data_IF_613337102590
#
_entry.id   IF_613337102590
#
_cell.length_a   1.000
_cell.length_b   1.000
_cell.length_c   1.000
_cell.angle_alpha   90.00
_cell.angle_beta   90.00
_cell.angle_gamma   90.00
#
_symmetry.space_group_name_H-M   'P 1'
#
loop_
_entity.id
_entity.type
_entity.pdbx_description
1 polymer ?
#
# COMPACT_ATOMS: atom_id res chain seq x y z
N UNK A 1 9.52 26.56 -0.11
CA UNK A 1 10.16 25.23 0.13
C UNK A 1 9.22 23.65 -0.56
N UNK A 2 9.58 23.24 -1.91
CA UNK A 2 8.91 22.51 -2.28
C UNK A 2 8.59 20.61 -1.58
N UNK A 3 7.88 19.89 -1.36
CA UNK A 3 7.67 18.59 -0.22
C UNK A 3 8.13 17.55 -1.76
N UNK A 4 8.83 16.91 -1.29
CA UNK A 4 9.26 15.66 -1.63
C UNK A 4 8.96 14.40 -0.42
N UNK A 5 8.99 14.36 0.60
CA UNK A 5 9.21 13.88 1.36
C UNK A 5 8.22 12.55 1.94
N UNK A 6 7.09 12.99 1.41
CA UNK A 6 5.76 11.57 1.87
C UNK A 6 4.56 12.28 0.44
N UNK A 7 4.01 11.48 0.16
CA UNK A 7 2.77 11.56 -0.96
C UNK A 7 1.23 11.36 -0.07
N UNK A 8 1.44 11.69 1.31
CA UNK A 8 -0.21 12.34 1.75
C UNK A 8 0.27 13.89 2.62
N UNK A 9 1.04 14.42 1.49
CA UNK A 9 0.85 16.40 1.82
C UNK A 9 -0.17 16.98 1.68
N UNK A 10 -0.92 16.69 0.53
CA UNK A 10 -2.47 16.98 -0.27
C UNK A 10 -3.12 17.00 0.08
N UNK A 11 -4.87 17.62 -0.31
CA UNK A 11 -5.60 17.41 0.22
C UNK A 11 -6.47 16.22 -0.92
N UNK A 12 -7.78 16.60 -1.52
CA UNK A 12 -7.91 15.35 -2.74
C UNK A 12 -8.11 15.52 -3.93
N UNK A 13 -8.19 14.89 -4.91
CA UNK A 13 -8.65 15.27 -6.32
C UNK A 13 -9.77 16.37 -6.07
N UNK A 14 -9.33 17.30 -7.45
CA UNK A 14 -10.75 18.54 -7.46
C UNK A 14 -12.30 17.84 -7.87
N UNK A 15 -11.99 16.59 -8.44
CA UNK A 15 -13.36 16.12 -8.55
C UNK A 15 -14.15 15.53 -7.27
N UNK A 16 -13.16 14.89 -6.32
CA UNK A 16 -13.78 14.52 -5.41
C UNK A 16 -14.31 16.13 -4.36
N UNK A 17 -13.74 16.82 -4.22
CA UNK A 17 -13.93 18.18 -3.82
C UNK A 17 -15.49 18.80 -3.81
N UNK A 18 -15.37 18.27 -5.65
CA UNK A 18 -16.41 19.48 -6.29
C UNK A 18 -17.42 18.18 -5.98
N UNK A 19 -17.24 16.77 -5.91
CA UNK A 19 -18.63 16.28 -5.69
C UNK A 19 -18.97 16.21 -4.36
N UNK A 20 -18.25 16.12 -3.31
CA UNK A 20 -18.68 16.83 -1.53
C UNK A 20 -19.01 17.87 -1.78
N UNK A 21 -18.97 18.93 -2.30
CA UNK A 21 -19.40 20.04 -2.15
C UNK A 21 -20.86 19.78 -3.04
N UNK A 22 -21.18 19.47 -4.05
CA UNK A 22 -22.50 19.15 -4.62
C UNK A 22 -23.55 18.19 -3.80
N UNK A 23 -23.29 17.52 -2.97
CA UNK A 23 -23.33 16.65 -1.89
C UNK A 23 -24.07 17.04 -0.42
N UNK A 24 -23.35 18.19 -0.18
CA UNK A 24 -22.89 18.67 1.11
C UNK A 24 -24.69 18.29 1.74
N UNK A 25 -25.39 18.88 1.29
CA UNK A 25 -27.14 18.79 2.16
C UNK A 25 -28.02 18.03 1.82
N UNK A 26 -27.49 17.03 0.98
CA UNK A 26 -28.12 15.11 0.36
C UNK A 26 -27.77 14.54 2.03
N UNK A 27 -28.85 13.79 2.15
CA UNK A 27 -29.21 12.77 2.72
C UNK A 27 -29.05 11.57 2.53
N UNK A 28 -28.31 10.69 3.15
CA UNK A 28 -27.35 9.46 2.60
C UNK A 28 -27.63 8.18 4.01
N UNK A 29 -27.84 7.14 3.51
CA UNK A 29 -27.74 5.98 4.86
C UNK A 29 -26.55 5.82 5.52
N UNK A 30 -26.25 5.42 6.41
CA UNK A 30 -25.24 5.79 7.70
C UNK A 30 -24.47 3.93 7.46
N UNK A 31 -23.21 4.34 7.62
CA UNK A 31 -22.60 2.97 8.52
C UNK A 31 -21.98 2.52 6.91
N UNK A 32 -22.12 3.10 5.61
CA UNK A 32 -21.50 2.10 4.59
C UNK A 32 -22.58 1.71 3.73
N UNK A 33 -24.09 1.78 4.32
CA UNK A 33 -24.69 1.56 3.53
C UNK A 33 -25.64 2.51 2.88
N UNK A 34 -25.17 3.36 1.87
CA UNK A 34 -25.22 4.08 0.86
C UNK A 34 -25.42 4.07 -0.29
N UNK A 35 -25.80 5.01 -0.77
CA UNK A 35 -25.68 4.67 -2.55
C UNK A 35 -24.27 5.27 -3.16
N UNK A 36 -23.78 5.86 -2.14
CA UNK A 36 -22.04 6.06 -2.87
C UNK A 36 -21.35 4.86 -2.88
N UNK A 37 -21.24 4.02 -1.54
CA UNK A 37 -21.07 3.23 -0.98
C UNK A 37 -20.85 1.75 -2.36
N UNK A 38 -22.75 1.55 -2.26
CA UNK A 38 -22.41 0.53 -3.19
C UNK A 38 -22.16 1.08 -4.93
N UNK A 39 -22.28 2.54 -5.00
CA UNK A 39 -21.72 2.96 -6.87
C UNK A 39 -19.90 2.68 -6.48
N UNK A 40 -19.25 2.81 -5.78
CA UNK A 40 -17.81 2.27 -5.27
C UNK A 40 -17.42 0.73 -5.42
N UNK A 41 -18.32 -0.09 -4.53
CA UNK A 41 -18.22 -1.32 -4.55
C UNK A 41 -18.66 -2.01 -6.46
N UNK A 42 -19.47 -1.43 -6.50
CA UNK A 42 -19.68 -2.06 -7.90
C UNK A 42 -18.83 -1.49 -9.27
N UNK A 43 -18.37 -0.15 -8.97
CA UNK A 43 -16.96 -0.07 -9.68
C UNK A 43 -15.63 -0.82 -9.79
N UNK A 44 -15.53 -1.07 -8.62
CA UNK A 44 -14.27 -1.76 -7.77
C UNK A 44 -14.67 -3.64 -8.10
N UNK A 45 -16.06 -4.07 -8.02
CA UNK A 45 -16.11 -5.28 -8.38
C UNK A 45 -15.87 -5.48 -9.90
N UNK A 46 -16.30 -4.50 -10.74
CA UNK A 46 -16.12 -4.82 -12.24
C UNK A 46 -14.65 -4.74 -12.61
N UNK A 47 -13.26 -3.80 -11.88
CA UNK A 47 -11.87 -3.55 -11.80
C UNK A 47 -11.38 -4.50 -11.80
N UNK A 48 -11.86 -5.41 -11.05
CA UNK A 48 -11.54 -7.15 -9.96
C UNK A 48 -11.72 -8.19 -10.81
N UNK A 49 -12.90 -8.10 -11.61
CA UNK A 49 -13.43 -9.10 -12.38
C UNK A 49 -14.16 -10.05 -11.23
N UNK A 50 -14.32 -9.72 -9.76
CA UNK A 50 -15.02 -10.70 -9.56
C UNK A 50 -16.47 -10.07 -8.72
N UNK A 51 -17.58 -10.45 -9.01
CA UNK A 51 -18.51 -10.57 -8.55
C UNK A 51 -18.83 -10.83 -6.76
N UNK A 52 -18.36 -11.69 -6.40
CA UNK A 52 -18.39 -12.57 -5.28
C UNK A 52 -17.61 -11.79 -4.45
N UNK A 53 -16.64 -10.87 -4.28
CA UNK A 53 -15.98 -10.07 -3.72
C UNK A 53 -16.75 -9.15 -2.72
N UNK A 54 -16.20 -9.38 -1.56
CA UNK A 54 -16.85 -8.38 -0.60
C UNK A 54 -15.98 -7.33 -0.20
N UNK A 55 -16.69 -5.74 -0.89
CA UNK A 55 -16.18 -4.49 -0.87
C UNK A 55 -16.23 -4.00 0.66
N UNK A 56 -15.28 -2.96 0.89
CA UNK A 56 -15.34 -2.55 2.57
C UNK A 56 -14.81 -1.32 2.59
N UNK A 57 -15.32 -0.41 2.94
CA UNK A 57 -14.20 0.97 3.08
C UNK A 57 -13.70 1.04 4.61
N UNK A 58 -12.33 1.72 4.40
CA UNK A 58 -12.08 1.77 6.04
C UNK A 58 -11.37 3.27 6.26
N UNK A 59 -11.35 3.94 7.23
CA UNK A 59 -10.20 5.07 7.24
C UNK A 59 -9.45 5.35 6.46
N UNK A 60 -7.99 4.02 7.21
CA UNK A 60 -6.66 4.34 6.68
C UNK A 60 -5.82 3.02 6.87
N UNK A 61 -4.84 2.95 6.35
CA UNK A 61 -4.02 2.30 5.89
C UNK A 61 -3.99 1.20 6.96
N UNK A 62 -3.40 1.39 8.35
CA UNK A 62 -3.31 0.47 9.53
C UNK A 62 -4.78 0.28 10.06
N UNK A 63 -5.19 0.73 9.69
CA UNK A 63 -6.73 0.20 9.93
C UNK A 63 -7.40 -0.84 9.67
N UNK A 64 -6.86 -0.57 8.08
CA UNK A 64 -6.93 -2.06 6.95
C UNK A 64 -6.31 -3.04 7.90
N UNK A 65 -5.34 -3.03 7.79
CA UNK A 65 -4.34 -4.03 8.06
C UNK A 65 -4.78 -4.83 9.43
N UNK A 66 -5.08 -4.33 10.27
CA UNK A 66 -5.40 -4.42 12.19
C UNK A 66 -7.25 -5.36 11.70
N UNK A 67 -8.22 -4.56 10.84
CA UNK A 67 -8.90 -5.33 11.44
C UNK A 67 -9.24 -6.59 9.94
N UNK A 68 -8.33 -6.72 9.09
CA UNK A 68 -7.91 -7.95 7.84
C UNK A 68 -7.39 -8.91 9.13
N UNK A 69 -6.03 -8.34 9.16
CA UNK A 69 -5.24 -9.40 10.41
C UNK A 69 -5.92 -10.52 11.87
N UNK A 70 -7.57 -9.19 12.08
CA UNK A 70 -7.74 -9.50 13.83
C UNK A 70 -8.88 -10.56 13.10
N UNK A 71 -9.31 -9.93 11.82
CA UNK A 71 -10.54 -10.64 11.35
C UNK A 71 -10.15 -12.50 10.46
N UNK A 72 -9.00 -12.33 10.43
CA UNK A 72 -8.14 -14.02 9.44
C UNK A 72 -7.95 -15.07 10.74
N UNK A 73 -7.22 -14.22 11.68
CA UNK A 73 -6.58 -15.36 12.49
C UNK A 73 -7.00 -15.97 13.62
N UNK A 74 -6.82 -16.31 14.11
CA UNK A 74 -7.13 -17.46 15.37
C UNK A 74 -5.93 -16.57 16.95
N UNK A 75 -6.10 -16.51 17.94
CA UNK A 75 -5.51 -16.33 19.13
C UNK A 75 -4.28 -16.99 18.99
N UNK A 76 -3.90 -18.23 18.62
CA UNK A 76 -2.50 -18.62 18.37
C UNK A 76 -1.84 -18.69 16.98
N UNK A 77 -2.56 -17.88 16.10
CA UNK A 77 -2.13 -17.88 15.09
C UNK A 77 -1.07 -16.58 14.40
N UNK A 78 -0.34 -16.23 13.90
CA UNK A 78 0.45 -15.20 13.67
C UNK A 78 0.49 -14.78 11.93
N UNK A 79 1.03 -13.91 11.33
CA UNK A 79 1.22 -13.39 10.28
C UNK A 79 2.85 -13.65 9.91
N UNK A 80 3.51 -14.00 8.18
CA UNK A 80 4.52 -13.72 8.00
C UNK A 80 4.56 -12.17 7.02
N UNK A 81 5.74 -11.58 7.29
CA UNK A 81 5.75 -10.58 6.84
C UNK A 81 7.44 -10.17 6.47
N UNK A 82 7.44 -9.46 5.72
CA UNK A 82 9.03 -8.70 5.85
C UNK A 82 9.57 -8.17 6.63
N UNK A 83 10.92 -8.22 7.28
CA UNK A 83 11.25 -7.48 8.79
C UNK A 83 11.18 -5.79 8.47
N UNK A 84 11.14 -5.35 7.17
CA UNK A 84 10.80 -4.06 6.40
C UNK A 84 8.98 -3.76 6.23
N UNK A 85 8.20 -4.97 6.40
CA UNK A 85 7.17 -4.53 6.15
C UNK A 85 6.20 -3.60 7.28
N UNK A 86 5.44 -2.76 6.30
CA UNK A 86 4.58 -1.77 7.50
C UNK A 86 4.08 -2.09 9.04
N UNK A 87 3.40 -3.18 9.00
CA UNK A 87 2.49 -3.95 10.22
C UNK A 87 3.62 -4.23 11.11
N UNK A 88 5.34 -4.22 10.92
CA UNK A 88 6.20 -4.66 11.87
C UNK A 88 7.04 -3.73 12.16
N UNK A 89 7.15 -2.47 11.36
CA UNK A 89 7.75 -1.36 11.67
C UNK A 89 7.17 -0.04 11.98
N UNK A 90 6.19 0.12 11.68
CA UNK A 90 5.49 1.37 11.23
C UNK A 90 3.96 1.84 12.17
N UNK A 91 3.56 0.54 12.45
CA UNK A 91 2.02 0.08 13.31
C UNK A 91 2.17 0.19 14.59
N UNK A 92 2.94 1.04 15.51
CA UNK A 92 3.03 0.73 17.00
C UNK A 92 2.96 -0.27 17.93
N UNK A 93 2.97 -1.21 16.84
CA UNK A 93 2.44 -2.82 17.80
C UNK A 93 0.92 -2.91 17.30
N UNK A 94 0.12 -2.73 16.20
CA UNK A 94 -1.39 -2.59 16.17
C UNK A 94 -1.61 -4.07 16.08
N UNK A 95 -0.86 -4.88 15.33
CA UNK A 95 -0.97 -6.53 15.11
C UNK A 95 -0.72 -7.34 16.26
N UNK A 96 0.25 -6.63 17.39
CA UNK A 96 0.57 -7.43 18.74
C UNK A 96 -0.86 -7.05 19.64
N UNK A 97 -1.42 -5.70 19.29
CA UNK A 97 -2.61 -5.61 20.03
C UNK A 97 -3.74 -6.10 19.64
N UNK A 98 -3.77 -7.12 18.60
CA UNK A 98 -4.29 -8.12 18.30
C UNK A 98 -4.35 -9.32 19.03
N UNK A 99 -3.59 -9.22 19.56
CA UNK A 99 -3.16 -10.60 19.91
C UNK A 99 -2.37 -12.01 19.11
N UNK A 100 -1.54 -11.30 18.07
CA UNK A 100 -1.17 -11.77 16.45
C UNK A 100 0.29 -11.41 17.12
N UNK A 101 1.20 -12.42 16.76
CA UNK A 101 2.73 -12.44 16.34
C UNK A 101 2.54 -12.51 14.88
N UNK A 102 3.56 -10.84 14.82
CA UNK A 102 4.33 -11.18 13.56
C UNK A 102 6.09 -12.31 13.45
N UNK A 103 5.83 -12.92 12.37
CA UNK A 103 6.65 -13.61 11.88
C UNK A 103 7.63 -13.00 10.87
N UNK A 104 8.38 -12.15 10.98
CA UNK A 104 9.67 -10.90 10.30
C UNK A 104 10.42 -11.87 9.72
N UNK A 105 10.67 -12.17 8.22
CA UNK A 105 11.54 -12.68 7.54
C UNK A 105 12.14 -11.93 6.85
N UNK A 106 13.94 -11.96 7.24
CA UNK A 106 14.80 -10.72 6.55
C UNK A 106 14.39 -10.62 4.56
N UNK A 107 14.39 -9.35 4.82
CA UNK A 107 14.01 -8.99 3.05
C UNK A 107 15.31 -8.93 2.12
N UNK A 108 14.93 -8.74 0.92
CA UNK A 108 16.11 -8.18 -0.23
C UNK A 108 15.13 -7.48 -0.91
N UNK A 109 15.61 -6.07 -0.50
CA UNK A 109 14.67 -5.05 -1.46
C UNK A 109 13.22 -4.83 -1.21
N UNK A 110 12.82 -4.98 0.43
CA UNK A 110 11.34 -4.80 0.35
C UNK A 110 10.79 -6.18 0.63
N UNK A 111 11.27 -6.99 -0.58
CA UNK A 111 10.54 -7.94 -0.93
C UNK A 111 11.15 -9.72 -0.19
N UNK A 112 10.04 -10.75 0.14
CA UNK A 112 10.22 -11.63 1.52
C UNK A 112 9.82 -12.80 -0.36
N UNK A 113 10.84 -13.98 -0.52
CA UNK A 113 10.58 -14.68 -1.23
C UNK A 113 10.00 -15.87 -0.75
N UNK A 114 8.64 -16.84 -2.04
CA UNK A 114 7.84 -17.99 -1.55
C UNK A 114 9.23 -19.14 -0.73
N UNK A 115 10.41 -19.35 -1.21
CA UNK A 115 11.51 -20.55 -0.44
C UNK A 115 11.41 -19.67 1.17
N UNK A 116 11.56 -18.30 1.50
CA UNK A 116 11.70 -18.02 2.69
C UNK A 116 10.13 -18.07 3.65
N UNK A 117 8.59 -17.81 2.98
CA UNK A 117 8.03 -18.35 3.27
C UNK A 117 7.57 -19.59 3.64
N UNK A 118 8.11 -20.89 2.55
CA UNK A 118 7.66 -22.30 2.43
C UNK A 118 9.12 -22.62 3.79
N UNK A 119 9.84 -22.08 3.88
CA UNK A 119 10.89 -22.47 5.08
C UNK A 119 10.50 -22.33 6.54
N UNK A 120 9.80 -21.39 6.85
CA UNK A 120 9.21 -20.56 8.15
C UNK A 120 7.88 -21.64 8.10
N UNK A 121 7.24 -21.76 6.73
CA UNK A 121 5.84 -22.70 7.22
C UNK A 121 6.35 -24.14 8.03
N UNK A 122 7.22 -24.32 7.01
CA UNK A 122 7.99 -25.99 7.16
C UNK A 122 8.14 -25.85 8.59
N UNK A 123 9.23 -25.51 9.20
CA UNK A 123 8.97 -24.98 10.91
C UNK A 123 8.58 -25.31 11.30
N UNK A 124 6.97 -24.80 11.58
CA UNK A 124 5.80 -25.19 12.07
C UNK A 124 4.73 -26.64 11.91
N UNK A 125 4.24 -26.99 10.66
CA UNK A 125 3.78 -27.70 10.00
C UNK A 125 4.67 -28.85 9.71
N UNK A 126 5.87 -29.04 9.53
CA UNK A 126 6.73 -30.23 9.85
C UNK A 126 7.87 -30.07 10.39
N UNK A 127 7.62 -29.18 11.76
CA UNK A 127 8.54 -29.23 12.64
C UNK A 127 7.82 -30.62 14.01
N UNK A 128 8.85 -30.79 14.69
CA UNK A 128 8.26 -31.71 16.11
C UNK A 128 7.58 -31.03 17.10
N UNK A 129 7.53 -29.74 17.32
CA UNK A 129 6.62 -29.47 18.45
C UNK A 129 5.53 -28.12 17.97
N UNK A 130 4.84 -28.29 17.29
CA UNK A 130 4.08 -27.23 16.58
C UNK A 130 3.34 -26.79 18.09
N UNK A 131 2.99 -27.25 18.94
CA UNK A 131 1.70 -27.36 19.82
C UNK A 131 2.50 -26.27 20.97
N UNK A 132 3.69 -25.63 21.05
CA UNK A 132 4.49 -24.42 21.45
C UNK A 132 4.76 -22.88 20.45
N UNK A 133 4.31 -23.03 19.42
CA UNK A 133 4.71 -22.53 18.44
C UNK A 133 3.17 -21.63 18.04
N UNK A 134 3.12 -20.24 17.35
CA UNK A 134 2.10 -20.11 16.88
C UNK A 134 2.17 -20.29 15.51
N UNK A 135 0.58 -20.72 14.77
CA UNK A 135 0.91 -21.25 13.43
C UNK A 135 0.90 -20.00 12.33
N UNK A 136 1.87 -19.94 11.77
CA UNK A 136 2.07 -19.52 10.46
C UNK A 136 0.49 -19.31 9.65
N UNK A 137 -0.20 -18.55 9.40
CA UNK A 137 -1.47 -18.70 8.82
C UNK A 137 -1.71 -17.74 7.94
N UNK A 138 -1.49 -16.52 7.90
CA UNK A 138 -1.27 -15.28 7.16
C UNK A 138 0.29 -14.51 6.37
N UNK A 139 0.36 -14.94 5.26
CA UNK A 139 1.43 -13.89 4.54
C UNK A 139 1.10 -12.69 4.05
N UNK A 140 1.45 -11.27 4.84
CA UNK A 140 0.78 -10.14 4.47
C UNK A 140 2.52 -9.81 3.38
N UNK A 141 2.34 -8.65 2.13
CA UNK A 141 3.52 -8.32 1.07
C UNK A 141 2.70 -7.00 1.16
N UNK A 142 3.02 -6.04 1.13
CA UNK A 142 3.44 -4.68 0.17
C UNK A 142 3.06 -4.58 -1.32
N UNK A 143 2.47 -3.74 -1.65
CA UNK A 143 2.42 -3.74 -3.51
C UNK A 143 2.04 -2.06 -3.75
N UNK A 144 3.27 -1.56 -3.91
CA UNK A 144 4.48 -1.36 -3.92
C UNK A 144 4.65 -1.92 -2.47
N UNK A 145 5.80 -2.57 -2.57
CA UNK A 145 6.42 -2.55 -1.20
C UNK A 145 7.23 -0.85 -0.42
N UNK A 146 7.74 -1.07 0.78
CA UNK A 146 7.93 -0.15 1.78
C UNK A 146 9.23 0.42 0.61
N UNK A 147 9.66 0.14 -0.09
CA UNK A 147 11.11 0.49 -0.69
C UNK A 147 10.88 0.55 -2.34
N UNK A 148 9.66 0.47 -2.43
CA UNK A 148 9.25 1.01 -4.11
C UNK A 148 9.27 0.42 -5.11
N UNK A 149 9.80 -1.24 -4.24
CA UNK A 149 9.91 -2.39 -5.85
C UNK A 149 8.86 -3.08 -5.91
N UNK A 150 8.39 -3.75 -6.87
CA UNK A 150 7.36 -4.55 -7.13
C UNK A 150 7.74 -6.13 -7.11
N UNK A 151 6.45 -6.94 -6.29
CA UNK A 151 6.56 -8.31 -6.70
C UNK A 151 5.90 -8.43 -7.89
N UNK A 152 6.51 -9.10 -8.94
CA UNK A 152 6.23 -9.83 -10.23
C UNK A 152 4.68 -10.57 -10.66
N UNK A 153 4.00 -10.87 -11.26
CA UNK A 153 2.84 -11.57 -11.40
C UNK A 153 3.75 -13.43 -10.52
N UNK A 154 5.00 -13.64 -11.34
CA UNK A 154 5.12 -15.28 -11.25
C UNK A 154 5.67 -14.98 -9.73
N UNK A 155 6.15 -14.11 -9.36
CA UNK A 155 6.50 -13.73 -8.08
C UNK A 155 5.32 -14.32 -6.32
N UNK A 156 4.15 -13.55 -6.98
CA UNK A 156 3.44 -13.54 -6.25
C UNK A 156 2.13 -15.02 -6.67
N UNK A 157 2.74 -15.51 -7.66
CA UNK A 157 1.48 -16.41 -7.88
C UNK A 157 2.75 -17.81 -7.34
N UNK A 158 4.06 -17.78 -6.87
CA UNK A 158 4.76 -18.72 -6.51
C UNK A 158 4.47 -18.56 -4.72
N UNK A 159 3.95 -17.30 -4.38
CA UNK A 159 3.92 -16.89 -2.86
C UNK A 159 2.34 -17.89 -2.85
N UNK A 160 1.53 -17.77 -3.52
CA UNK A 160 0.12 -18.16 -3.83
C UNK A 160 -0.38 -19.47 -3.41
N UNK A 161 1.10 -20.42 -4.15
CA UNK A 161 1.30 -21.98 -4.31
C UNK A 161 1.49 -22.18 -2.77
N UNK A 162 2.81 -21.34 -2.14
CA UNK A 162 2.99 -21.63 -0.82
C UNK A 162 1.90 -21.73 0.25
N UNK A 163 0.75 -20.56 -0.03
CA UNK A 163 -0.26 -20.24 0.97
C UNK A 163 -0.78 -21.39 0.62
N UNK A 164 -1.13 -21.79 -0.18
CA UNK A 164 -2.02 -23.04 -1.15
C UNK A 164 -2.05 -24.24 -0.19
N UNK A 165 -0.59 -24.50 -0.50
CA UNK A 165 0.27 -25.79 0.41
C UNK A 165 -0.33 -26.05 1.82
N UNK A 166 -0.21 -24.68 2.60
CA UNK A 166 -0.24 -25.00 4.14
C UNK A 166 -1.18 -24.34 4.80
N UNK A 167 -2.21 -24.33 3.42
CA UNK A 167 -3.68 -23.46 4.23
C UNK A 167 -3.70 -22.27 4.60
N UNK A 168 -2.71 -21.29 4.35
CA UNK A 168 -2.75 -20.01 4.79
C UNK A 168 -3.24 -18.57 4.17
N UNK A 169 -2.87 -17.88 4.36
CA UNK A 169 -3.83 -16.74 3.56
C UNK A 169 -3.16 -15.91 2.95
N UNK A 170 -3.50 -15.19 2.21
CA UNK A 170 -2.41 -14.25 1.37
C UNK A 170 -3.10 -12.80 1.39
N UNK A 171 -2.64 -11.67 1.83
CA UNK A 171 -3.19 -10.52 2.30
C UNK A 171 -1.69 -9.06 1.58
N UNK A 172 -2.29 -8.75 0.30
CA UNK A 172 -1.44 -7.47 -0.06
C UNK A 172 -2.34 -5.77 0.64
N UNK A 173 -1.16 -5.70 1.67
CA UNK A 173 -1.61 -3.93 1.57
C UNK A 173 -1.10 -3.02 0.21
N UNK A 174 -2.17 -2.78 -0.16
CA UNK A 174 -2.14 -2.13 -1.81
C UNK A 174 -2.36 -0.38 -0.93
N UNK A 175 -1.55 0.44 0.01
CA UNK A 175 -1.87 1.61 0.45
C UNK A 175 -1.02 2.44 -0.50
N UNK A 176 -0.40 1.95 -1.98
CA UNK A 176 0.38 2.85 -2.53
C UNK A 176 0.20 1.91 -4.19
N UNK A 177 -1.17 1.22 -3.92
CA UNK A 177 -1.78 0.53 -5.30
C UNK A 177 -1.62 1.17 -6.94
N UNK A 178 -2.40 2.41 -6.97
CA UNK A 178 -1.94 2.76 -8.36
C UNK A 178 -0.65 3.20 -8.52
N UNK A 179 -0.07 3.51 -7.43
CA UNK A 179 1.61 3.81 -8.24
C UNK A 179 2.15 2.30 -8.72
N UNK A 180 1.51 1.56 -7.50
CA UNK A 180 2.35 -0.06 -8.34
C UNK A 180 2.21 -0.32 -9.98
N UNK A 181 0.57 -0.11 -9.76
CA UNK A 181 -0.24 -0.31 -11.40
C UNK A 181 0.44 0.49 -12.48
N UNK A 182 0.70 1.91 -12.18
CA UNK A 182 0.70 3.22 -12.87
C UNK A 182 2.68 2.52 -13.51
N UNK A 183 3.78 1.78 -12.59
CA UNK A 183 5.03 1.70 -13.01
C UNK A 183 5.33 1.13 -14.39
N UNK A 184 6.64 1.37 -15.01
CA UNK A 184 6.24 0.88 -15.97
C UNK A 184 7.10 -0.68 -16.18
N UNK A 185 7.52 -1.21 -15.59
CA UNK A 185 7.99 -2.83 -15.22
C UNK A 185 6.82 -3.49 -14.48
N UNK A 186 5.38 -3.59 -14.07
CA UNK A 186 4.93 -3.60 -13.44
C UNK A 186 3.69 -5.02 -14.67
N UNK A 187 3.66 -6.21 -13.84
CA UNK A 187 3.01 -6.97 -14.97
C UNK A 187 1.32 -7.47 -14.23
N UNK A 188 1.19 -7.04 -13.30
CA UNK A 188 0.42 -6.91 -12.52
C UNK A 188 -0.97 -6.17 -12.21
N UNK A 189 -2.34 -6.76 -12.72
CA UNK A 189 -3.76 -5.92 -12.83
C UNK A 189 -4.37 -6.09 -11.27
N UNK A 190 -5.97 -5.02 -11.33
CA UNK A 190 -6.61 -5.51 -10.11
C UNK A 190 -6.91 -7.09 -10.19
N UNK A 191 -7.25 -7.59 -11.49
CA UNK A 191 -8.12 -8.53 -11.58
C UNK A 191 -6.97 -9.67 -10.99
N UNK A 192 -5.34 -9.47 -11.57
CA UNK A 192 -4.57 -10.40 -11.10
C UNK A 192 -4.86 -10.47 -9.29
N UNK A 193 -4.58 -9.46 -8.90
CA UNK A 193 -5.03 -9.17 -7.41
C UNK A 193 -5.91 -10.00 -6.15
N UNK A 194 -7.02 -10.16 -7.16
CA UNK A 194 -7.98 -10.87 -6.70
C UNK A 194 -7.77 -12.32 -7.29
N UNK A 195 -7.27 -12.72 -8.45
CA UNK A 195 -7.29 -14.11 -8.46
C UNK A 195 -6.54 -14.81 -7.70
N UNK A 196 -5.12 -14.22 -7.48
CA UNK A 196 -4.24 -14.33 -6.62
C UNK A 196 -3.75 -14.42 -4.99
N UNK A 197 -5.02 -13.51 -4.66
CA UNK A 197 -4.70 -13.01 -3.29
C UNK A 197 -6.11 -13.34 -2.40
N UNK A 198 -6.30 -13.38 -0.99
CA UNK A 198 -7.12 -13.66 -0.56
C UNK A 198 -8.21 -12.50 0.00
N UNK A 199 -6.98 -11.58 0.28
CA UNK A 199 -7.30 -10.14 0.64
C UNK A 199 -6.65 -9.32 0.12
N UNK A 200 -6.80 -7.47 -0.53
CA UNK A 200 -6.09 -6.64 -1.01
C UNK A 200 -6.86 -5.77 -0.51
N UNK A 201 -6.00 -4.24 -0.63
CA UNK A 201 -6.83 -3.04 -0.58
C UNK A 201 -6.60 -2.37 -1.61
N UNK A 202 -7.49 -1.30 -2.39
CA UNK A 202 -7.11 -0.46 -3.23
C UNK A 202 -6.88 1.44 -2.37
N UNK A 203 -5.83 1.59 -2.34
CA UNK A 203 -5.45 2.85 -1.50
C UNK A 203 -5.62 3.93 -1.93
N UNK A 204 -6.02 4.42 -1.29
CA UNK A 204 -7.22 5.83 -1.41
C UNK A 204 -6.42 7.48 -1.03
N UNK A 205 -5.78 6.83 0.34
CA UNK A 205 -5.02 8.21 1.12
C UNK A 205 -3.87 8.65 0.38
N UNK A 206 -3.37 8.18 -0.41
CA UNK A 206 -2.17 8.45 -0.85
C UNK A 206 -2.28 8.51 -2.38
N UNK A 207 -3.29 8.07 -3.16
CA UNK A 207 -3.45 7.97 -4.29
C UNK A 207 -4.43 9.12 -5.01
N UNK A 208 -5.18 9.91 -4.18
CA UNK A 208 -5.83 10.83 -4.36
C UNK A 208 -7.33 11.69 -3.64
N UNK A 209 -7.56 10.58 -2.60
CA UNK A 209 -8.56 10.92 -1.60
C UNK A 209 -8.41 11.67 -0.44
N UNK A 210 -9.02 11.96 0.13
CA UNK A 210 -8.98 12.89 1.47
C UNK A 210 -8.79 11.75 2.70
N UNK A 211 -8.89 10.75 2.72
CA UNK A 211 -8.61 9.82 2.97
C UNK A 211 -9.34 8.17 2.98
N UNK A 212 -9.23 6.95 2.97
CA UNK A 212 -9.52 5.88 2.99
C UNK A 212 -8.82 4.96 2.27
N UNK A 213 -9.26 3.39 2.59
CA UNK A 213 -8.88 2.63 1.79
C UNK A 213 -10.21 1.88 1.44
N UNK A 214 -10.23 1.06 0.01
CA UNK A 214 -11.29 0.32 -0.32
C UNK A 214 -10.51 -1.54 0.00
N UNK A 215 -10.77 -1.85 0.89
CA UNK A 215 -10.45 -3.56 0.71
C UNK A 215 -11.36 -4.36 0.07
N UNK A 216 -10.50 -5.39 -0.65
CA UNK A 216 -11.29 -6.21 -2.08
C UNK A 216 -10.81 -7.65 -1.20
N UNK A 217 -12.07 -8.65 -0.76
CA UNK A 217 -12.02 -10.00 -0.04
C UNK A 217 -12.42 -10.97 -0.91
N UNK A 218 -11.85 -11.59 -1.71
CA UNK A 218 -12.04 -12.59 -2.39
C UNK A 218 -12.70 -14.04 -1.64
N UNK A 219 -11.98 -14.01 -0.42
CA UNK A 219 -12.19 -15.63 0.29
C UNK A 219 -13.45 -15.50 1.02
N UNK A 220 -14.26 -16.25 0.83
CA UNK A 220 -15.32 -16.38 1.78
C UNK A 220 -15.90 -16.89 2.81
N UNK A 221 -14.31 -17.01 3.32
CA UNK A 221 -14.43 -17.47 5.23
C UNK A 221 -14.13 -16.33 6.08
N UNK A 222 -13.42 -15.18 5.09
CA UNK A 222 -12.93 -13.73 5.98
C UNK A 222 -14.16 -13.09 5.31
N UNK A 223 -15.26 -13.07 4.80
CA UNK A 223 -16.06 -12.48 4.25
C UNK A 223 -17.24 -12.48 5.49
N UNK A 224 -17.25 -13.57 5.97
CA UNK A 224 -18.42 -14.04 7.16
C UNK A 224 -18.32 -13.13 8.47
N UNK A 225 -19.03 -12.28 9.06
CA UNK A 225 -19.35 -11.09 9.73
C UNK A 225 -17.78 -10.23 9.93
N UNK A 226 -17.42 -9.74 8.99
CA UNK A 226 -16.55 -9.07 8.57
C UNK A 226 -16.63 -7.33 9.05
N UNK A 227 -17.98 -7.47 8.67
CA UNK A 227 -17.99 -5.27 9.20
C UNK A 227 -18.31 -5.82 10.87
N UNK A 228 -18.64 -6.53 11.98
CA UNK A 228 -18.20 -7.01 13.03
C UNK A 228 -16.95 -6.28 13.71
N UNK A 229 -16.08 -7.06 12.83
CA UNK A 229 -14.39 -7.11 12.93
C UNK A 229 -14.14 -5.12 12.92
N UNK A 230 -14.68 -4.86 11.41
CA UNK A 230 -15.10 -3.26 11.59
C UNK A 230 -14.85 -2.67 12.57
N UNK A 231 -16.35 -3.33 13.34
CA UNK A 231 -17.13 -2.47 14.01
C UNK A 231 -16.34 -2.32 15.41
N UNK A 232 -15.68 -3.52 15.96
CA UNK A 232 -14.79 -3.58 17.44
C UNK A 232 -13.75 -2.40 17.05
N UNK A 233 -13.38 -2.60 15.72
CA UNK A 233 -11.89 -2.15 15.85
C UNK A 233 -11.96 0.02 15.20
N UNK A 234 -13.54 -0.16 15.23
CA UNK A 234 -13.66 1.22 15.11
C UNK A 234 -13.91 2.11 13.51
N UNK A 235 -13.46 0.91 12.84
CA UNK A 235 -13.66 1.35 11.13
C UNK A 235 -14.51 1.42 10.38
N UNK A 236 -16.13 1.54 10.81
CA UNK A 236 -17.70 1.55 10.96
C UNK A 236 -17.67 2.89 11.01
N UNK A 237 -17.15 4.03 10.31
CA UNK A 237 -17.90 5.06 10.22
C UNK A 237 -19.81 5.56 9.86
N UNK A 238 -20.07 6.18 11.15
CA UNK A 238 -21.26 6.76 10.43
C UNK A 238 -21.95 7.52 9.28
N UNK A 239 -20.64 8.18 8.77
CA UNK A 239 -20.56 9.39 7.31
C UNK A 239 -19.54 8.32 6.92
N UNK A 240 -20.03 7.15 6.65
CA UNK A 240 -19.24 6.14 5.56
C UNK A 240 -19.23 6.38 3.88
N UNK A 241 -20.16 6.97 4.08
CA UNK A 241 -20.47 7.47 2.14
C UNK A 241 -19.55 8.01 2.06
N UNK A 242 -19.34 9.28 2.88
CA UNK A 242 -17.95 10.09 2.37
C UNK A 242 -16.53 9.01 1.73
N UNK A 243 -16.17 8.13 1.96
CA UNK A 243 -15.44 7.35 1.53
C UNK A 243 -15.61 6.94 0.22
N UNK A 244 -17.04 6.20 -0.13
CA UNK A 244 -17.49 5.28 -1.06
C UNK A 244 -18.11 6.50 -2.12
N UNK A 245 -18.34 7.80 -2.28
CA UNK A 245 -18.35 9.23 -2.90
C UNK A 245 -16.99 8.91 -3.26
N UNK A 246 -15.90 9.08 -2.83
CA UNK A 246 -14.04 9.29 -3.16
C UNK A 246 -13.79 8.30 -3.72
N UNK A 247 -14.07 7.16 -3.44
CA UNK A 247 -13.59 6.00 -4.47
C UNK A 247 -14.56 5.86 -5.88
N UNK A 248 -16.05 5.88 -5.38
CA UNK A 248 -16.77 6.06 -6.98
C UNK A 248 -16.11 7.12 -7.56
N UNK A 249 -15.81 8.23 -7.61
CA UNK A 249 -15.54 9.33 -7.91
C UNK A 249 -14.45 9.29 -9.09
N UNK A 250 -13.50 8.96 -8.01
CA UNK A 250 -11.66 8.33 -8.50
C UNK A 250 -11.58 7.21 -9.14
N UNK A 251 -12.36 6.43 -9.23
CA UNK A 251 -12.20 5.37 -10.03
C UNK A 251 -13.11 5.32 -11.26
N UNK A 252 -14.59 6.02 -11.21
CA UNK A 252 -14.87 5.88 -12.42
C UNK A 252 -14.30 6.37 -13.82
N UNK A 253 -14.17 7.43 -13.07
CA UNK A 253 -13.22 8.84 -14.37
C UNK A 253 -12.20 8.16 -14.66
N UNK A 254 -11.47 7.10 -14.32
CA UNK A 254 -9.99 6.62 -14.46
C UNK A 254 -9.10 7.34 -13.64
N UNK A 255 -9.67 9.10 -13.31
CA UNK A 255 -8.55 9.28 -12.34
C UNK A 255 -7.40 9.39 -11.74
N UNK A 256 -8.02 8.06 -10.87
CA UNK A 256 -6.94 7.54 -9.69
C UNK A 256 -5.44 7.11 -10.61
N UNK A 257 -5.60 6.14 -11.13
CA UNK A 257 -4.51 5.61 -12.25
C UNK A 257 -4.24 6.47 -13.34
N UNK A 258 -4.59 7.35 -13.94
CA UNK A 258 -3.99 8.20 -15.06
C UNK A 258 -3.05 9.48 -13.79
N UNK A 259 -3.60 10.20 -12.57
CA UNK A 259 -2.70 10.22 -11.63
C UNK A 259 -1.56 9.79 -11.29
N UNK A 260 -1.56 8.56 -10.68
CA UNK A 260 -0.75 8.15 -9.98
C UNK A 260 0.57 7.45 -10.93
N UNK A 261 0.15 7.11 -12.44
CA UNK A 261 0.82 6.81 -13.20
C UNK A 261 1.44 7.68 -13.53
N UNK A 262 0.89 8.76 -13.52
CA UNK A 262 1.46 10.29 -13.88
C UNK A 262 2.64 10.75 -13.15
N UNK A 263 2.34 10.23 -11.37
CA UNK A 263 3.64 10.58 -10.02
C UNK A 263 4.38 9.74 -10.56
N UNK A 264 3.92 8.21 -11.33
CA UNK A 264 5.66 7.79 -11.30
C UNK A 264 6.78 8.32 -12.82
N UNK A 265 5.84 8.85 -13.24
CA UNK A 265 6.47 9.56 -15.09
C UNK A 265 7.53 10.87 -14.45
N UNK A 266 6.96 11.26 -13.03
CA UNK A 266 7.67 12.46 -12.27
C UNK A 266 8.60 12.22 -11.90
N UNK A 267 8.82 10.72 -11.01
CA UNK A 267 9.46 10.28 -10.32
C UNK A 267 10.90 9.85 -11.00
N UNK A 268 10.49 9.15 -12.19
CA UNK A 268 11.09 8.75 -13.08
C UNK A 268 12.37 9.61 -13.79
N UNK A 269 11.84 11.07 -13.53
CA UNK A 269 12.43 12.33 -14.49
C UNK A 269 13.64 12.86 -12.83
N UNK A 270 13.24 12.77 -11.62
CA UNK A 270 13.78 13.08 -10.97
C UNK A 270 15.39 11.49 -10.42
N UNK A 271 14.82 10.43 -10.63
CA UNK A 271 15.90 9.33 -10.55
C UNK A 271 16.93 9.99 -12.07
N UNK A 272 16.37 10.20 -13.18
CA UNK A 272 17.37 10.32 -14.04
C UNK A 272 18.25 11.53 -13.73
N UNK A 273 17.72 12.51 -13.22
CA UNK A 273 18.56 13.39 -12.64
C UNK A 273 19.77 12.81 -11.92
N UNK A 274 19.40 12.60 -11.10
CA UNK A 274 20.23 11.43 -9.93
C UNK A 274 21.36 10.68 -10.25
N UNK A 275 21.05 9.93 -11.55
CA UNK A 275 21.63 8.88 -11.83
C UNK A 275 22.90 9.90 -13.20
N UNK A 276 22.63 10.40 -13.68
CA UNK A 276 23.15 11.70 -14.52
C UNK A 276 24.11 12.40 -14.20
N UNK A 277 24.24 12.53 -12.53
CA UNK A 277 25.32 12.97 -11.66
C UNK A 277 26.29 11.70 -10.96
N UNK A 278 25.83 10.70 -11.23
CA UNK A 278 26.33 9.37 -11.09
C UNK A 278 25.76 9.20 -9.64
N UNK A 279 24.90 9.75 -8.72
CA UNK A 279 24.91 9.50 -7.26
C UNK A 279 23.87 8.07 -7.06
N UNK A 280 24.50 7.37 -6.11
CA UNK A 280 23.34 5.98 -6.02
C UNK A 280 22.83 5.97 -5.73
N UNK A 281 21.93 4.64 -6.34
CA UNK A 281 20.33 4.10 -5.51
C UNK A 281 21.02 3.36 -4.09
N UNK A 282 20.35 3.46 -3.57
CA UNK A 282 19.87 2.14 -2.99
C UNK A 282 19.63 1.18 -2.79
N UNK A 283 17.99 1.33 -3.47
CA UNK A 283 17.59 0.24 -4.14
C UNK A 283 16.99 1.14 -5.70
N UNK A 284 16.39 -0.05 -6.35
CA UNK A 284 16.19 0.60 -7.36
C UNK A 284 14.21 0.32 -7.56
N UNK A 285 13.54 1.56 -7.84
CA UNK A 285 12.04 1.64 -7.51
C UNK A 285 11.83 2.64 -9.35
N UNK A 286 10.87 1.84 -9.55
CA UNK A 286 10.06 2.25 -10.90
C UNK A 286 8.76 3.24 -10.38
N UNK A 287 8.85 3.35 -9.19
CA UNK A 287 7.28 3.98 -8.34
C UNK A 287 7.45 5.40 -8.04
N UNK A 288 6.79 5.87 -7.55
CA UNK A 288 6.07 7.37 -6.91
C UNK A 288 7.58 7.90 -5.66
N UNK A 289 8.39 6.60 -5.21
CA UNK A 289 9.37 6.49 -4.38
C UNK A 289 10.86 6.42 -5.21
N UNK A 290 11.81 7.63 -5.20
CA UNK A 290 13.23 7.37 -5.41
C UNK A 290 14.22 7.60 -3.72
N UNK A 291 14.87 6.50 -3.98
CA UNK A 291 16.05 6.42 -3.08
C UNK A 291 17.25 6.41 -3.47
N UNK A 292 17.91 7.26 -2.76
CA UNK A 292 19.24 7.72 -2.99
C UNK A 292 20.11 8.24 -2.02
N UNK A 293 21.80 7.75 -2.14
CA UNK A 293 22.69 8.32 -1.38
C UNK A 293 23.24 9.48 -1.49
N UNK A 294 23.03 10.39 -0.50
CA UNK A 294 23.51 11.61 -0.72
C UNK A 294 24.61 11.70 0.15
N UNK A 295 26.04 12.23 -0.25
CA UNK A 295 26.92 13.14 1.26
C UNK A 295 26.11 13.92 2.00
N UNK A 296 26.67 14.33 3.04
CA UNK A 296 26.37 15.16 4.22
C UNK A 296 26.13 16.88 3.26
N UNK A 297 27.05 17.43 2.48
CA UNK A 297 27.08 18.32 1.06
C UNK A 297 25.86 18.22 0.15
N UNK A 298 25.72 17.62 -0.31
CA UNK A 298 24.78 17.35 -1.49
C UNK A 298 23.15 17.18 -0.77
N UNK A 299 22.84 16.54 0.30
CA UNK A 299 22.07 16.52 1.20
C UNK A 299 21.76 18.01 2.19
N UNK A 300 22.36 18.86 2.31
CA UNK A 300 22.49 20.14 2.55
C UNK A 300 22.06 21.62 1.77
N UNK A 301 22.77 20.75 0.71
CA UNK A 301 22.45 21.88 -0.57
C UNK A 301 21.40 21.69 -0.82
N UNK A 302 20.51 20.40 -1.08
CA UNK A 302 19.05 20.38 -1.63
C UNK A 302 17.94 20.70 -0.59
N UNK A 303 18.69 20.66 0.78
CA UNK A 303 17.50 20.76 1.83
C UNK A 303 17.07 22.66 2.65
N UNK A 304 17.86 23.47 1.50
CA UNK A 304 17.26 24.65 0.93
C UNK A 304 16.24 25.32 0.74
N UNK A 305 16.18 23.91 -0.46
CA UNK A 305 14.75 24.43 -1.45
C UNK A 305 13.60 23.42 -0.86
N UNK A 306 13.73 21.87 -0.41
CA UNK A 306 13.49 21.01 -0.86
C UNK A 306 13.05 20.23 0.43
N UNK A 307 12.41 19.49 1.29
CA UNK A 307 11.62 18.62 2.03
C UNK A 307 12.10 16.98 1.28
N UNK A 308 12.47 16.30 2.09
CA UNK A 308 12.80 15.13 1.56
C UNK A 308 12.83 13.97 3.05
N UNK A 309 13.10 12.74 2.78
CA UNK A 309 13.01 11.94 4.10
C UNK A 309 14.18 11.37 4.11
N UNK A 310 14.82 11.36 5.57
CA UNK A 310 15.85 10.64 5.80
C UNK A 310 15.65 9.07 6.24
N UNK A 311 16.18 8.01 5.32
CA UNK A 311 15.89 6.91 5.59
C UNK A 311 16.93 5.94 6.92
N UNK A 312 17.70 6.51 6.56
CA UNK A 312 19.12 5.83 7.38
C UNK A 312 20.12 6.28 7.57
N UNK A 313 21.10 5.37 7.39
CA UNK A 313 23.05 5.84 7.30
C UNK A 313 23.26 5.00 6.01
N UNK A 314 23.85 5.10 5.31
CA UNK A 314 24.78 4.60 4.32
C UNK A 314 26.52 4.25 4.59
N UNK A 315 26.81 3.68 3.95
CA UNK A 315 28.68 3.98 3.72
C UNK A 315 29.10 4.71 3.35
N UNK A 316 28.40 5.15 2.40
CA UNK A 316 29.01 6.62 1.80
C UNK A 316 28.30 7.95 1.73
N UNK A 317 27.15 7.66 3.12
CA UNK A 317 26.34 9.02 2.96
C UNK A 317 24.86 8.59 3.89
N UNK A 318 23.53 9.48 3.61
CA UNK A 318 22.45 9.35 3.87
C UNK A 318 21.35 8.70 3.17
N UNK A 319 20.80 8.22 3.10
CA UNK A 319 20.14 6.99 2.52
C UNK A 319 18.59 8.03 2.61
N UNK A 320 18.47 8.78 1.47
CA UNK A 320 17.07 10.35 1.60
C UNK A 320 15.89 9.99 0.49
N UNK A 321 14.81 9.68 0.51
CA UNK A 321 13.59 9.49 0.23
C UNK A 321 13.23 10.94 -0.68
N UNK A 322 12.61 10.94 -1.97
CA UNK A 322 12.00 11.85 -2.53
C UNK A 322 11.12 10.96 -3.13
N UNK A 323 9.95 11.32 -3.05
CA UNK A 323 8.34 10.70 -3.43
C UNK A 323 7.54 12.22 -3.93
N UNK A 324 7.50 11.64 -4.88
CA UNK A 324 6.12 12.29 -5.58
C UNK A 324 4.41 11.55 -5.30
N UNK A 325 3.81 12.55 -5.70
CA UNK A 325 2.44 12.05 -5.23
C UNK A 325 1.61 12.69 -6.14
N UNK A 326 0.13 12.09 -6.53
CA UNK A 326 -0.89 12.31 -7.60
C UNK A 326 -0.99 14.45 -7.69
N UNK A 327 -0.56 14.78 -7.03
CA UNK A 327 -0.36 16.59 -6.96
C UNK A 327 0.71 17.09 -7.50
N UNK A 328 1.77 16.64 -7.06
CA UNK A 328 3.26 16.82 -8.14
C UNK A 328 2.97 17.66 -9.12
N UNK A 329 3.68 18.66 -9.29
CA UNK A 329 3.55 19.42 -10.54
C UNK A 329 5.06 19.10 -10.93
N UNK A 330 4.99 19.28 -12.63
CA UNK A 330 6.10 19.51 -13.16
C UNK A 330 7.29 20.39 -13.29
N UNK A 331 6.34 21.06 -12.75
CA UNK A 331 7.48 22.69 -12.47
C UNK A 331 8.13 22.57 -11.10
N UNK A 332 7.36 21.83 -9.95
CA UNK A 332 7.87 21.55 -9.03
C UNK A 332 9.53 20.37 -9.61
N UNK A 333 9.35 19.48 -10.18
CA UNK A 333 10.38 18.40 -10.93
C UNK A 333 11.31 18.94 -11.44
N UNK A 334 10.84 20.14 -12.29
CA UNK A 334 11.90 20.55 -13.30
C UNK A 334 12.57 21.71 -12.33
N UNK A 335 12.27 22.51 -11.25
CA UNK A 335 13.45 23.13 -10.10
C UNK A 335 13.79 22.18 -9.66
N UNK A 336 13.49 20.84 -8.67
CA UNK A 336 14.86 19.80 -8.48
C UNK A 336 15.80 19.21 -9.28
N UNK A 337 15.23 18.61 -10.27
CA UNK A 337 15.83 18.50 -11.38
C UNK A 337 17.08 19.29 -11.73
N UNK A 338 16.93 21.11 -11.86
CA UNK A 338 17.76 21.65 -12.19
C UNK A 338 19.07 21.87 -10.93
N UNK A 339 18.13 21.64 -10.22
CA UNK A 339 19.12 21.76 -8.87
C UNK A 339 20.35 20.90 -8.23
N UNK A 340 19.24 19.40 -8.65
CA UNK A 340 20.36 18.51 -8.44
C UNK A 340 21.43 18.59 -10.04
N UNK A 341 21.51 19.19 -10.83
CA UNK A 341 22.23 19.41 -11.93
C UNK A 341 23.60 20.09 -11.52
N UNK A 342 23.69 20.95 -9.90
CA UNK A 342 24.33 21.63 -9.62
C UNK A 342 25.31 21.11 -8.37
N UNK A 343 24.71 19.60 -8.22
CA UNK A 343 25.44 19.07 -7.09
C UNK A 343 26.77 17.97 -7.89
#
# INVERSE_FOLDING_TARGET
MIRFNNDYNHGALDSILSALTATNTDSFAGYGEDIWCQRAETVIKQLVSSGDALIKFVPGATQANLVVIAAALSPIQSVIAADTGHINCHEAASIENTGHKILALPNTDGKITAGQIAACAAAYYDGGAPEYLTEPKLVYLSFPTEKGTLYSKQELQSIREVCRKYGMYLFVDGARMGYGLGAADNDLTLKDFAELTHVFYIGGTKCGALFGEALVITEPKLQYRFKAYMKQHGAVLAKGWLMGLQFATMLENGEYFEKTKRADALAMQIREAFAAKGIPFWVESSTNQQFVILTQQQKEALAQGYYFEEEGAAEQGTVVRFCTSWATTQAEVDALVADIAKL
#
